data_IF_799020762063
#
_entry.id   IF_799020762063
#
_cell.length_a   1.000
_cell.length_b   1.000
_cell.length_c   1.000
_cell.angle_alpha   90.00
_cell.angle_beta   90.00
_cell.angle_gamma   90.00
#
_symmetry.space_group_name_H-M   'P 1'
#
loop_
_entity.id
_entity.type
_entity.pdbx_description
1 polymer ?
#
# COMPACT_ATOMS: atom_id res chain seq x y z
N UNK A 1 -45.21 36.09 -12.08
CA UNK A 1 -43.84 36.20 -11.10
C UNK A 1 -43.39 34.82 -11.94
N UNK A 2 -41.95 35.08 -12.62
CA UNK A 2 -41.28 33.80 -12.94
C UNK A 2 -40.41 33.32 -12.14
N UNK A 3 -40.63 32.11 -11.63
CA UNK A 3 -39.42 31.49 -11.05
C UNK A 3 -38.46 30.87 -11.72
N UNK A 4 -36.98 31.70 -11.92
CA UNK A 4 -36.03 31.07 -12.10
C UNK A 4 -35.76 29.77 -11.20
N UNK A 5 -35.96 28.51 -12.23
CA UNK A 5 -35.36 27.40 -12.05
C UNK A 5 -34.06 27.39 -12.00
N UNK A 6 -33.39 26.91 -10.82
CA UNK A 6 -31.90 27.26 -10.89
C UNK A 6 -31.26 25.84 -11.53
N UNK A 7 -30.90 26.04 -12.93
CA UNK A 7 -29.85 24.89 -13.32
C UNK A 7 -28.74 24.75 -12.29
N UNK A 8 -28.48 23.75 -11.42
CA UNK A 8 -27.71 23.46 -11.10
C UNK A 8 -26.39 22.90 -12.45
N UNK A 9 -25.00 23.97 -11.73
CA UNK A 9 -24.79 23.36 -12.80
C UNK A 9 -23.83 22.53 -12.45
N UNK A 10 -23.34 21.45 -13.60
CA UNK A 10 -22.53 20.65 -13.32
C UNK A 10 -21.30 21.15 -12.87
N UNK A 11 -20.26 20.02 -11.75
CA UNK A 11 -20.35 20.48 -10.73
C UNK A 11 -18.65 21.07 -11.28
N UNK A 12 -17.96 22.43 -10.90
CA UNK A 12 -16.87 22.48 -10.97
C UNK A 12 -15.74 21.67 -10.28
N UNK A 13 -14.52 21.43 -10.83
CA UNK A 13 -13.29 20.59 -10.35
C UNK A 13 -13.35 20.84 -9.30
N UNK A 14 -13.77 20.07 -7.66
CA UNK A 14 -13.61 20.04 -6.62
C UNK A 14 -12.01 19.81 -6.35
N UNK A 15 -11.42 20.65 -5.70
CA UNK A 15 -10.03 20.70 -5.45
C UNK A 15 -10.05 19.24 -4.41
N UNK A 16 -9.05 18.40 -4.28
CA UNK A 16 -8.64 17.24 -3.67
C UNK A 16 -8.62 17.74 -1.71
N UNK A 17 -9.41 16.69 -1.35
CA UNK A 17 -9.31 17.11 0.23
C UNK A 17 -8.77 15.72 1.23
N UNK A 18 -7.72 15.74 1.52
CA UNK A 18 -7.36 14.92 2.56
C UNK A 18 -7.69 14.37 3.68
N UNK A 19 -8.49 15.22 4.50
CA UNK A 19 -8.55 15.06 5.87
C UNK A 19 -9.63 15.58 6.36
N UNK A 20 -9.96 15.56 7.34
CA UNK A 20 -11.37 16.22 7.95
C UNK A 20 -10.13 18.31 8.49
N UNK A 21 -11.14 19.12 7.77
CA UNK A 21 -10.33 20.94 8.37
C UNK A 21 -10.14 20.94 9.74
N UNK A 22 -10.57 20.17 10.57
CA UNK A 22 -10.67 19.96 12.03
C UNK A 22 -10.47 18.54 12.49
N UNK A 23 -10.09 18.68 13.49
CA UNK A 23 -9.54 17.16 13.80
C UNK A 23 -10.46 16.75 14.44
N UNK A 24 -11.33 15.71 14.44
CA UNK A 24 -11.92 15.19 15.18
C UNK A 24 -11.87 14.00 15.90
N UNK A 25 -13.05 13.60 16.82
CA UNK A 25 -11.99 12.54 18.35
C UNK A 25 -12.38 11.02 17.37
N UNK A 26 -11.54 10.43 17.92
CA UNK A 26 -11.74 8.85 17.63
C UNK A 26 -12.65 8.33 17.59
N UNK A 27 -13.31 7.43 16.74
CA UNK A 27 -14.24 6.07 16.67
C UNK A 27 -14.48 5.72 18.13
N UNK A 28 -15.69 5.54 18.88
CA UNK A 28 -15.57 4.58 19.95
C UNK A 28 -16.50 2.94 19.14
N UNK A 29 -16.95 2.85 18.25
CA UNK A 29 -17.29 2.09 17.59
C UNK A 29 -17.61 2.21 15.78
N UNK A 30 -17.65 1.28 15.56
CA UNK A 30 -17.92 1.64 14.00
C UNK A 30 -19.21 1.91 13.64
N UNK A 31 -20.14 2.10 12.43
CA UNK A 31 -21.32 2.39 12.59
C UNK A 31 -22.45 1.28 11.98
N UNK A 32 -21.78 0.19 11.46
CA UNK A 32 -21.48 -0.67 10.73
C UNK A 32 -21.00 -1.88 11.46
N UNK A 33 -22.36 -2.94 11.86
CA UNK A 33 -21.63 -4.27 13.05
C UNK A 33 -21.02 -4.91 11.53
N UNK A 34 -20.42 -5.10 11.66
CA UNK A 34 -19.39 -6.54 10.68
C UNK A 34 -19.93 -8.52 11.30
N UNK A 35 -20.17 -8.16 10.33
CA UNK A 35 -20.97 -9.78 10.74
C UNK A 35 -19.68 -10.82 10.59
N UNK A 36 -20.06 -11.98 11.57
CA UNK A 36 -19.37 -13.17 10.87
C UNK A 36 -19.00 -13.54 9.53
N UNK A 37 -17.96 -13.61 9.07
CA UNK A 37 -17.66 -13.94 7.49
C UNK A 37 -17.63 -15.74 7.17
N UNK A 38 -18.35 -16.29 8.37
CA UNK A 38 -17.24 -17.83 8.28
C UNK A 38 -18.56 -18.50 7.19
N UNK A 39 -19.58 -17.86 7.01
CA UNK A 39 -20.59 -18.51 6.12
C UNK A 39 -20.17 -17.85 4.92
N UNK A 40 -19.93 -16.91 4.49
CA UNK A 40 -19.47 -16.30 2.88
C UNK A 40 -18.02 -17.00 2.59
N UNK A 41 -16.85 -17.34 3.80
CA UNK A 41 -16.00 -18.52 3.10
C UNK A 41 -15.93 -19.45 3.24
N UNK A 42 -17.50 -20.07 3.09
CA UNK A 42 -17.73 -21.11 2.59
C UNK A 42 -17.81 -21.30 1.48
N UNK A 43 -18.53 -20.02 0.58
CA UNK A 43 -18.54 -20.13 -0.48
C UNK A 43 -17.37 -19.59 -1.92
N UNK A 44 -16.20 -19.09 -0.98
CA UNK A 44 -15.37 -18.93 -1.83
C UNK A 44 -14.39 -19.67 -2.20
N UNK A 45 -14.17 -19.69 -3.80
CA UNK A 45 -13.40 -20.83 -4.70
C UNK A 45 -11.79 -20.31 -4.96
N UNK A 46 -11.52 -20.77 -3.61
CA UNK A 46 -9.97 -20.08 -3.39
C UNK A 46 -8.83 -20.30 -4.12
N UNK A 47 -9.05 -21.14 -5.38
CA UNK A 47 -8.59 -21.25 -6.44
C UNK A 47 -9.03 -20.58 -7.45
N UNK A 48 -9.75 -19.80 -7.62
CA UNK A 48 -10.55 -19.25 -8.42
C UNK A 48 -9.73 -17.73 -8.81
N UNK A 49 -8.94 -17.22 -9.39
CA UNK A 49 -8.35 -15.97 -9.75
C UNK A 49 -9.27 -15.18 -10.52
N UNK A 50 -9.37 -13.85 -10.28
CA UNK A 50 -10.29 -12.80 -10.58
C UNK A 50 -9.59 -12.40 -11.86
N UNK A 51 -10.33 -11.70 -13.20
CA UNK A 51 -9.67 -10.92 -14.05
C UNK A 51 -9.39 -9.62 -13.35
N UNK A 52 -8.17 -9.11 -13.84
CA UNK A 52 -7.52 -7.98 -13.45
C UNK A 52 -8.64 -6.66 -14.45
N UNK A 53 -9.12 -5.69 -13.11
CA UNK A 53 -9.60 -4.55 -14.30
C UNK A 53 -8.80 -3.99 -15.21
N UNK A 54 -9.30 -4.10 -16.49
CA UNK A 54 -8.69 -2.82 -17.84
C UNK A 54 -8.69 -1.77 -17.24
N UNK A 55 -7.33 -0.60 -17.36
CA UNK A 55 -6.87 0.38 -17.13
C UNK A 55 -7.84 1.54 -18.14
N UNK A 56 -8.46 2.58 -17.20
CA UNK A 56 -8.75 3.43 -18.53
C UNK A 56 -8.07 4.07 -19.64
N UNK A 57 -6.85 4.48 -19.23
CA UNK A 57 -5.55 4.63 -20.20
C UNK A 57 -4.78 3.65 -20.25
N UNK A 58 -4.79 2.55 -20.97
CA UNK A 58 -3.50 1.73 -20.85
C UNK A 58 -2.45 2.35 -21.47
N UNK A 59 -2.04 3.51 -21.95
CA UNK A 59 -0.80 3.78 -22.73
C UNK A 59 -0.75 4.91 -21.39
N UNK A 60 -0.97 5.39 -20.16
CA UNK A 60 -0.51 6.09 -19.38
C UNK A 60 -0.73 5.57 -17.72
N UNK A 61 -0.25 4.64 -17.25
CA UNK A 61 -0.23 4.32 -16.00
C UNK A 61 0.79 4.89 -15.33
N UNK A 62 1.29 5.90 -15.10
CA UNK A 62 2.11 7.11 -14.26
C UNK A 62 1.64 7.70 -13.76
N UNK A 63 1.84 7.84 -12.45
CA UNK A 63 0.52 8.67 -11.49
C UNK A 63 1.54 9.59 -11.15
N UNK A 64 1.71 11.03 -11.44
CA UNK A 64 2.56 11.92 -9.83
C UNK A 64 2.02 12.45 -9.18
N UNK A 65 2.83 12.79 -7.86
CA UNK A 65 2.37 13.62 -7.01
C UNK A 65 1.50 15.06 -6.58
N UNK A 66 2.05 15.53 -7.80
CA UNK A 66 2.17 17.04 -8.37
C UNK A 66 0.71 17.19 -8.56
N UNK A 67 -0.21 15.78 -9.57
CA UNK A 67 -1.47 15.51 -9.68
C UNK A 67 -2.03 15.60 -8.69
N UNK A 68 -1.43 14.63 -8.07
CA UNK A 68 -2.86 14.31 -6.73
C UNK A 68 -2.94 15.42 -5.78
N UNK A 69 -2.10 16.12 -5.62
CA UNK A 69 -2.09 17.46 -4.81
C UNK A 69 -3.04 18.36 -5.39
N UNK A 70 -3.17 18.45 -6.85
CA UNK A 70 -4.00 19.66 -7.44
C UNK A 70 -3.04 20.44 -7.76
N UNK A 71 -3.20 20.66 -9.38
CA UNK A 71 -2.22 21.47 -9.98
C UNK A 71 -1.14 22.83 -9.20
N UNK A 72 -2.28 23.68 -8.38
CA UNK A 72 -1.96 25.31 -8.03
C UNK A 72 -1.24 24.79 -6.42
N UNK A 73 -1.68 24.02 -5.61
CA UNK A 73 -1.10 23.46 -4.77
C UNK A 73 0.22 22.35 -4.65
N UNK A 74 0.24 21.39 -5.43
CA UNK A 74 1.11 20.70 -5.94
C UNK A 74 2.74 20.96 -6.55
N UNK A 75 2.62 21.75 -7.17
CA UNK A 75 3.61 23.14 -7.50
C UNK A 75 4.84 23.72 -6.40
N UNK A 76 3.75 24.03 -5.79
CA UNK A 76 4.73 24.85 -4.22
C UNK A 76 5.02 23.39 -4.08
N UNK A 77 4.17 22.45 -3.27
CA UNK A 77 4.98 21.06 -2.46
C UNK A 77 5.72 20.65 -3.10
N UNK A 78 5.85 20.21 -4.29
CA UNK A 78 6.91 19.84 -5.09
C UNK A 78 8.16 20.86 -5.18
N UNK A 79 8.14 21.75 -5.29
CA UNK A 79 9.66 22.76 -4.96
C UNK A 79 9.67 22.72 -3.65
N UNK A 80 8.92 22.70 -2.39
CA UNK A 80 9.19 22.69 -1.37
C UNK A 80 10.47 21.20 -0.77
N UNK A 81 9.78 20.09 -1.66
CA UNK A 81 10.42 19.03 -1.54
C UNK A 81 12.06 18.76 -1.81
N UNK A 82 11.91 19.41 -3.71
CA UNK A 82 13.32 19.47 -4.48
C UNK A 82 14.15 20.89 -3.27
N UNK A 83 13.33 21.51 -2.69
CA UNK A 83 14.29 22.45 -1.58
C UNK A 83 14.37 21.77 -0.22
N UNK A 84 14.08 21.02 0.02
CA UNK A 84 14.36 20.27 1.23
C UNK A 84 15.43 19.09 0.82
N UNK A 85 15.34 18.80 -0.14
CA UNK A 85 16.17 17.72 -0.81
C UNK A 85 16.07 16.02 0.09
N UNK A 86 14.58 16.20 0.13
CA UNK A 86 14.10 14.65 0.43
C UNK A 86 12.89 15.09 0.13
N UNK A 87 12.09 13.28 0.52
CA UNK A 87 10.57 13.33 0.86
C UNK A 87 10.72 11.90 1.73
N UNK A 88 9.57 12.35 2.78
CA UNK A 88 8.92 11.66 3.62
C UNK A 88 7.87 11.45 3.06
N UNK A 89 7.00 10.35 3.53
CA UNK A 89 5.98 9.27 3.59
C UNK A 89 6.01 8.23 4.32
N UNK A 90 4.69 8.23 4.44
CA UNK A 90 4.57 6.39 5.13
C UNK A 90 3.53 5.04 4.02
N UNK A 91 3.72 4.21 4.37
CA UNK A 91 3.25 2.57 4.11
C UNK A 91 2.88 1.79 4.93
N UNK A 92 1.63 1.23 4.95
CA UNK A 92 0.92 0.47 5.86
C UNK A 92 -0.06 -0.69 4.98
N UNK A 93 -0.04 -1.81 5.54
CA UNK A 93 -1.08 -2.70 4.46
C UNK A 93 -1.53 -3.21 5.86
N UNK A 94 -2.93 -3.90 4.63
CA UNK A 94 -3.53 -4.84 6.15
C UNK A 94 -4.47 -4.29 7.32
N UNK A 95 -4.86 -2.74 6.88
CA UNK A 95 -5.47 -2.12 8.09
C UNK A 95 -7.16 -2.27 8.51
N UNK A 96 -7.47 -3.06 7.39
CA UNK A 96 -9.30 -3.04 7.36
C UNK A 96 -9.65 -3.77 8.95
N UNK A 97 -10.02 -3.11 9.66
CA UNK A 97 -10.31 -3.65 10.86
C UNK A 97 -11.94 -4.62 11.00
N UNK A 98 -12.07 -5.22 11.22
CA UNK A 98 -13.53 -6.25 11.79
C UNK A 98 -13.50 -6.58 13.14
N UNK A 99 -12.84 -6.28 13.97
CA UNK A 99 -13.22 -5.70 15.30
C UNK A 99 -13.83 -4.91 16.07
N UNK A 100 -13.78 -3.59 15.41
CA UNK A 100 -13.91 -2.14 15.56
C UNK A 100 -12.49 -1.41 15.79
N UNK A 101 -12.50 -0.39 15.97
CA UNK A 101 -11.51 1.06 15.88
C UNK A 101 -10.17 1.15 16.40
N UNK A 102 -10.77 0.45 17.43
CA UNK A 102 -8.95 0.17 18.41
C UNK A 102 -7.72 0.17 17.92
N UNK A 103 -7.59 -0.97 17.02
CA UNK A 103 -6.71 -1.50 16.93
C UNK A 103 -6.08 -0.33 15.36
N UNK A 104 -7.25 -0.19 14.67
CA UNK A 104 -6.28 1.04 13.23
C UNK A 104 -5.79 2.58 13.97
N UNK A 105 -6.90 2.44 15.38
CA UNK A 105 -6.39 4.14 15.66
C UNK A 105 -5.28 4.12 16.34
N UNK A 106 -4.72 3.01 17.24
CA UNK A 106 -3.30 3.47 17.60
C UNK A 106 -2.09 3.13 16.26
N UNK A 107 -2.29 2.70 15.41
CA UNK A 107 -1.44 3.34 13.91
C UNK A 107 -2.09 4.63 13.51
N UNK A 108 -3.60 5.12 13.17
CA UNK A 108 -3.40 6.02 12.55
C UNK A 108 -3.30 7.09 13.54
N UNK A 109 -3.25 7.26 14.70
CA UNK A 109 -3.20 8.53 15.90
C UNK A 109 -1.00 8.62 16.01
N UNK A 110 -0.55 7.41 15.47
CA UNK A 110 1.24 7.28 15.66
C UNK A 110 1.13 8.25 13.87
N UNK A 111 0.53 8.06 12.65
CA UNK A 111 0.64 8.47 11.73
C UNK A 111 0.25 10.03 11.35
N UNK A 112 -0.85 10.49 12.34
CA UNK A 112 -1.18 11.74 12.39
C UNK A 112 0.08 12.44 13.33
N UNK A 113 0.55 11.92 14.49
CA UNK A 113 1.80 12.37 14.82
C UNK A 113 2.64 13.01 14.39
N UNK A 114 2.85 12.15 13.12
CA UNK A 114 4.22 12.45 12.19
C UNK A 114 3.93 13.74 11.65
N UNK A 115 2.61 14.38 11.36
CA UNK A 115 2.87 15.67 11.10
C UNK A 115 3.07 16.92 11.70
N UNK A 116 3.14 16.75 13.33
CA UNK A 116 3.07 17.85 14.33
C UNK A 116 4.48 17.73 14.81
N UNK A 117 4.79 19.19 15.00
CA UNK A 117 6.58 19.38 15.55
C UNK A 117 7.63 19.57 14.60
N UNK A 118 7.39 18.36 13.74
CA UNK A 118 8.58 18.03 13.08
C UNK A 118 9.25 19.22 12.61
N UNK A 119 10.83 18.80 12.28
CA UNK A 119 11.08 19.99 11.27
C UNK A 119 11.15 20.12 9.83
N UNK A 120 11.62 21.45 9.84
CA UNK A 120 10.97 21.44 7.97
C UNK A 120 11.38 20.27 7.18
N UNK A 121 10.52 19.60 6.03
CA UNK A 121 10.85 18.80 5.55
C UNK A 121 10.63 16.98 6.05
N UNK A 122 10.28 17.15 6.96
CA UNK A 122 10.15 15.70 8.43
C UNK A 122 8.82 15.13 7.63
N UNK A 123 7.84 16.58 7.55
CA UNK A 123 6.33 16.09 7.69
C UNK A 123 5.93 14.89 6.04
N UNK A 124 5.29 13.90 6.92
CA UNK A 124 4.95 13.09 5.42
C UNK A 124 4.09 13.26 4.27
N UNK A 125 4.37 13.41 2.90
CA UNK A 125 4.18 13.70 2.05
C UNK A 125 2.89 12.97 1.17
N UNK A 126 2.96 11.77 1.42
CA UNK A 126 1.40 11.42 1.28
C UNK A 126 1.53 9.68 1.64
N UNK A 127 0.56 8.76 1.61
CA UNK A 127 0.52 7.58 2.49
C UNK A 127 0.39 6.39 1.49
N UNK A 128 1.25 5.40 1.15
CA UNK A 128 0.90 4.32 -0.27
C UNK A 128 0.44 2.82 0.63
N UNK A 129 -0.60 2.69 0.30
CA UNK A 129 -1.21 1.36 1.38
C UNK A 129 -1.02 0.49 0.07
N UNK A 130 -0.20 -0.72 1.07
CA UNK A 130 -0.42 -2.19 0.55
C UNK A 130 -1.32 -3.11 -0.04
N UNK A 131 -2.68 -2.46 0.06
CA UNK A 131 -4.21 -3.44 0.03
C UNK A 131 -4.80 -4.57 1.36
N UNK A 132 -5.80 -4.93 0.81
CA UNK A 132 -6.50 -5.53 2.34
C UNK A 132 -7.06 -3.72 2.90
N UNK A 133 -7.96 -3.18 2.47
CA UNK A 133 -8.01 -1.99 3.10
C UNK A 133 -9.61 -2.04 3.65
N UNK A 134 -10.48 -3.34 3.18
CA UNK A 134 -11.65 -3.64 3.59
C UNK A 134 -11.61 -5.13 3.65
N UNK A 135 -11.48 -5.70 5.02
CA UNK A 135 -11.80 -6.76 5.08
C UNK A 135 -13.30 -7.04 5.38
N UNK A 136 -14.42 -8.38 4.39
CA UNK A 136 -13.26 -9.53 4.08
C UNK A 136 -13.50 -9.56 2.64
N UNK A 137 -14.05 -9.07 2.34
CA UNK A 137 -14.75 -9.17 0.89
C UNK A 137 -14.73 -7.71 0.06
N UNK A 138 -13.80 -6.44 0.67
CA UNK A 138 -14.05 -5.60 0.15
C UNK A 138 -15.34 -4.73 -0.28
N UNK A 139 -16.23 -4.94 0.23
CA UNK A 139 -17.44 -4.50 0.69
C UNK A 139 -17.63 -3.14 0.65
N UNK A 140 -18.38 -2.51 -0.41
CA UNK A 140 -18.64 -0.61 -0.28
C UNK A 140 -19.39 -0.18 0.98
N UNK A 141 -20.05 -1.05 1.97
CA UNK A 141 -20.56 -0.68 3.00
C UNK A 141 -19.74 -0.65 4.11
N UNK A 142 -18.50 -1.19 4.15
CA UNK A 142 -17.25 -1.25 5.37
C UNK A 142 -16.55 0.04 5.33
N UNK A 143 -16.42 0.77 4.05
CA UNK A 143 -15.36 1.45 3.69
C UNK A 143 -14.83 2.89 4.57
N UNK A 144 -16.67 3.31 4.90
CA UNK A 144 -16.60 4.38 5.82
C UNK A 144 -15.79 3.82 7.35
N UNK A 145 -16.24 2.81 8.11
CA UNK A 145 -16.10 2.31 9.01
C UNK A 145 -14.31 1.61 9.52
N UNK A 146 -13.86 1.59 8.08
CA UNK A 146 -12.37 0.65 8.09
C UNK A 146 -11.36 1.46 7.10
N UNK A 147 -11.88 2.52 6.76
CA UNK A 147 -10.69 3.20 5.75
C UNK A 147 -11.38 5.07 6.05
N UNK A 148 -12.45 5.28 5.72
CA UNK A 148 -12.63 6.96 5.91
C UNK A 148 -12.70 7.18 7.20
N UNK A 149 -13.00 6.64 8.19
CA UNK A 149 -13.25 7.02 9.43
C UNK A 149 -11.89 6.69 10.15
N UNK A 150 -10.92 5.96 10.24
CA UNK A 150 -9.96 5.47 10.97
C UNK A 150 -8.56 6.61 10.22
N UNK A 151 -9.02 6.54 8.83
CA UNK A 151 -8.39 7.93 8.60
C UNK A 151 -8.77 9.05 8.21
N UNK A 152 -9.28 9.43 8.78
CA UNK A 152 -10.74 10.94 8.58
C UNK A 152 -9.46 12.36 9.10
N UNK A 153 -8.62 11.90 9.49
CA UNK A 153 -8.18 13.04 10.40
C UNK A 153 -6.41 12.73 9.54
N UNK A 154 -5.79 12.10 8.68
CA UNK A 154 -4.63 12.04 7.97
C UNK A 154 -4.48 13.00 7.06
N UNK A 155 -3.93 13.85 6.80
CA UNK A 155 -3.91 15.31 5.97
C UNK A 155 -3.33 15.25 4.65
N UNK A 156 -2.75 14.30 4.23
CA UNK A 156 -1.59 13.69 3.30
C UNK A 156 -2.70 12.72 1.91
N UNK A 157 -2.34 12.60 0.94
CA UNK A 157 -3.31 12.06 0.01
C UNK A 157 -2.60 10.24 0.63
N UNK A 158 -3.88 9.62 0.51
CA UNK A 158 -3.64 8.45 0.68
C UNK A 158 -3.58 7.52 -0.71
N UNK A 159 -2.63 6.36 -1.13
CA UNK A 159 -2.35 6.13 -2.25
C UNK A 159 -2.93 4.12 -2.09
N UNK A 160 -3.09 3.58 -2.96
CA UNK A 160 -3.26 2.23 -2.95
C UNK A 160 -2.54 0.90 -3.75
N UNK A 161 -2.64 -0.12 -4.13
CA UNK A 161 -3.19 -0.91 -4.77
C UNK A 161 -3.91 -2.12 -3.60
N UNK A 162 -4.73 -2.91 -4.57
CA UNK A 162 -5.34 -3.78 -3.80
C UNK A 162 -5.06 -4.99 -3.25
N UNK A 163 -5.32 -5.77 -2.31
CA UNK A 163 -4.93 -6.49 -1.54
C UNK A 163 -6.07 -7.80 -1.97
N UNK A 164 -6.18 -9.35 -1.44
CA UNK A 164 -6.81 -10.09 -1.98
C UNK A 164 -8.43 -9.80 -1.51
N UNK A 165 -8.70 -9.35 -0.01
CA UNK A 165 -9.82 -9.12 0.51
C UNK A 165 -10.23 -7.93 -0.02
N UNK A 166 -9.59 -6.91 -0.86
CA UNK A 166 -10.20 -6.02 -1.86
C UNK A 166 -10.89 -6.21 -2.90
N UNK A 167 -10.79 -7.75 -3.46
CA UNK A 167 -10.73 -8.14 -4.59
C UNK A 167 -11.93 -9.49 -4.39
N UNK A 168 -12.01 -10.04 -3.32
CA UNK A 168 -12.64 -11.38 -3.32
C UNK A 168 -13.76 -11.18 -3.03
N UNK A 169 -14.72 -12.20 -3.47
CA UNK A 169 -16.10 -12.28 -4.01
C UNK A 169 -16.36 -13.93 -3.94
N UNK A 170 -17.72 -13.66 -3.21
CA UNK A 170 -18.42 -15.20 -3.09
C UNK A 170 -19.02 -15.66 -3.99
N UNK A 171 -19.55 -16.95 -4.29
CA UNK A 171 -20.71 -17.45 -5.69
C UNK A 171 -21.96 -17.11 -5.77
N UNK A 172 -22.28 -16.27 -4.39
CA UNK A 172 -23.63 -15.65 -4.35
C UNK A 172 -23.61 -13.87 -4.43
N UNK A 173 -22.41 -13.49 -4.04
CA UNK A 173 -22.69 -11.94 -4.76
C UNK A 173 -22.25 -11.75 -5.69
N UNK A 174 -23.63 -10.53 -6.04
CA UNK A 174 -23.50 -10.15 -7.44
C UNK A 174 -22.42 -8.58 -8.04
N UNK A 175 -21.79 -8.49 -6.96
CA UNK A 175 -20.94 -7.53 -6.54
C UNK A 175 -19.73 -7.77 -7.85
N UNK A 176 -19.32 -7.38 -8.65
CA UNK A 176 -17.91 -7.44 -9.37
C UNK A 176 -16.70 -7.05 -8.57
N UNK A 177 -15.67 -8.21 -8.99
CA UNK A 177 -14.44 -8.08 -8.14
C UNK A 177 -13.60 -6.26 -8.04
N UNK A 178 -13.39 -5.98 -7.02
CA UNK A 178 -12.56 -4.87 -6.73
C UNK A 178 -13.91 -3.65 -7.12
N UNK A 179 -15.02 -3.63 -6.97
CA UNK A 179 -16.18 -2.82 -7.49
C UNK A 179 -15.64 -0.94 -6.70
N UNK A 180 -15.89 -1.58 -5.16
CA UNK A 180 -15.48 -0.51 -4.32
C UNK A 180 -14.62 -0.14 -4.53
N UNK A 181 -13.05 -0.39 -4.18
CA UNK A 181 -11.90 -0.18 -4.65
C UNK A 181 -11.79 0.41 -5.93
N UNK A 182 -12.18 0.48 -6.93
CA UNK A 182 -12.19 1.49 -8.30
C UNK A 182 -13.43 2.58 -8.28
N UNK A 183 -14.24 2.34 -7.33
CA UNK A 183 -14.81 3.80 -7.02
C UNK A 183 -14.37 4.37 -6.16
N UNK A 184 -13.31 3.90 -5.04
CA UNK A 184 -13.09 4.74 -3.93
C UNK A 184 -11.47 5.77 -4.67
N UNK A 185 -10.57 4.52 -5.35
CA UNK A 185 -8.89 4.85 -5.75
C UNK A 185 -9.17 5.12 -7.36
N UNK A 186 -9.62 4.65 -8.47
CA UNK A 186 -9.89 4.42 -9.73
C UNK A 186 -10.41 5.94 -10.06
N UNK A 187 -10.68 6.94 -9.59
CA UNK A 187 -11.54 7.87 -9.75
C UNK A 187 -10.86 8.86 -10.92
N UNK A 188 -12.25 9.25 -11.51
CA UNK A 188 -11.53 10.38 -13.20
C UNK A 188 -10.83 12.03 -12.49
N UNK A 189 -11.64 12.14 -11.59
CA UNK A 189 -11.27 13.57 -10.40
C UNK A 189 -11.50 13.18 -9.13
N UNK A 190 -11.25 14.20 -8.46
CA UNK A 190 -11.72 13.97 -6.43
C UNK A 190 -12.81 14.03 -6.55
N UNK A 191 -13.58 12.82 -6.19
CA UNK A 191 -15.37 13.54 -5.37
C UNK A 191 -15.18 12.78 -4.34
N UNK A 192 -16.47 13.35 -3.97
CA UNK A 192 -16.82 12.75 -2.23
C UNK A 192 -17.45 11.23 -2.63
N UNK A 193 -16.93 10.50 -1.88
CA UNK A 193 -17.88 8.91 -2.09
C UNK A 193 -18.90 9.09 -1.29
N UNK A 194 -19.65 8.08 -1.86
CA UNK A 194 -20.95 7.80 -0.95
C UNK A 194 -20.75 7.04 -0.01
N UNK A 195 -19.49 6.19 0.37
CA UNK A 195 -18.63 5.45 0.85
C UNK A 195 -18.28 5.94 2.11
N UNK A 196 -17.90 7.47 2.32
CA UNK A 196 -17.37 8.11 2.82
C UNK A 196 -18.20 8.86 3.76
N UNK A 197 -19.28 8.25 3.78
CA UNK A 197 -20.50 8.67 4.77
C UNK A 197 -20.86 10.11 5.58
N UNK A 198 -20.09 11.34 4.45
CA UNK A 198 -19.93 12.64 4.97
C UNK A 198 -18.78 13.37 5.22
N UNK A 199 -17.87 12.40 5.53
CA UNK A 199 -16.42 13.12 6.00
C UNK A 199 -15.40 13.56 4.06
N UNK A 200 -14.89 14.47 4.99
CA UNK A 200 -14.34 15.60 4.13
C UNK A 200 -13.55 14.79 2.69
N UNK A 201 -12.55 13.68 2.92
CA UNK A 201 -11.72 12.99 2.01
C UNK A 201 -12.21 12.55 0.92
N UNK A 202 -12.22 13.20 -0.04
CA UNK A 202 -12.01 13.16 -1.92
C UNK A 202 -11.44 11.63 -1.96
N UNK A 203 -12.15 10.65 -2.98
CA UNK A 203 -11.62 9.79 -3.78
C UNK A 203 -10.16 10.48 -4.31
N UNK A 204 -9.33 8.72 -4.67
CA UNK A 204 -7.97 8.96 -5.37
C UNK A 204 -8.67 9.10 -6.92
N UNK A 205 -7.15 9.17 -7.69
CA UNK A 205 -7.20 9.57 -9.28
C UNK A 205 -6.02 8.41 -9.73
N UNK A 206 -6.31 7.36 -8.89
CA UNK A 206 -4.85 5.97 -10.05
C UNK A 206 -5.60 6.03 -11.33
N UNK A 207 -4.91 5.32 -11.86
CA UNK A 207 -4.90 5.22 -13.08
C UNK A 207 -5.56 3.59 -13.55
N UNK A 208 -5.03 3.07 -12.25
CA UNK A 208 -5.71 1.42 -12.58
C UNK A 208 -5.09 0.99 -11.16
N UNK A 209 -5.43 -0.12 -10.86
CA UNK A 209 -5.15 -1.17 -9.77
C UNK A 209 -3.84 -1.46 -9.40
N UNK A 210 -2.89 -1.23 -10.86
CA UNK A 210 -1.83 -1.48 -10.57
C UNK A 210 -0.66 -0.34 -11.59
N UNK A 211 -0.07 0.05 -10.99
CA UNK A 211 0.43 1.87 -11.52
C UNK A 211 2.13 1.98 -10.95
N UNK A 212 2.17 3.01 -11.66
CA UNK A 212 3.78 3.61 -10.87
C UNK A 212 3.16 5.18 -10.87
N UNK A 213 3.69 5.40 -9.65
CA UNK A 213 3.63 6.52 -8.91
C UNK A 213 5.10 7.30 -8.66
N UNK A 214 5.25 8.55 -9.44
CA UNK A 214 6.26 9.22 -9.45
C UNK A 214 5.79 10.16 -8.43
N UNK A 215 7.12 10.66 -7.38
CA UNK A 215 6.86 11.75 -6.41
C UNK A 215 8.44 12.20 -6.47
N UNK A 216 8.97 13.38 -6.45
CA UNK A 216 10.68 13.37 -5.78
C UNK A 216 10.94 13.09 -4.92
N UNK A 217 12.50 11.97 -5.73
CA UNK A 217 13.23 11.69 -4.91
C UNK A 217 12.62 9.86 -4.57
N UNK A 218 11.86 9.64 -5.06
CA UNK A 218 10.97 8.62 -4.83
C UNK A 218 9.96 7.80 -6.05
N UNK A 219 10.35 6.21 -6.98
CA UNK A 219 9.14 6.13 -7.57
C UNK A 219 8.62 4.73 -6.95
N UNK A 220 7.42 4.71 -6.73
CA UNK A 220 6.63 3.38 -6.45
C UNK A 220 6.17 2.40 -7.81
N UNK A 221 6.36 1.59 -8.14
CA UNK A 221 5.75 0.50 -8.96
C UNK A 221 4.83 -0.23 -8.42
N UNK A 222 3.92 -0.20 -8.43
CA UNK A 222 2.61 -1.09 -7.70
C UNK A 222 1.81 -2.13 -8.48
N UNK A 223 1.70 -3.22 -7.99
CA UNK A 223 1.26 -4.61 -8.60
C UNK A 223 0.17 -5.08 -7.50
N UNK A 224 -1.22 -5.71 -8.59
CA UNK A 224 -2.16 -6.25 -7.91
C UNK A 224 -1.72 -7.70 -8.27
N UNK A 225 -1.40 -8.36 -6.85
CA UNK A 225 -1.71 -9.48 -6.99
C UNK A 225 -2.72 -10.75 -6.61
N UNK A 226 -4.23 -10.61 -7.03
CA UNK A 226 -4.89 -11.26 -7.05
C UNK A 226 -5.79 -11.62 -5.64
N UNK A 227 -6.54 -12.64 -6.04
CA UNK A 227 -7.57 -12.80 -4.58
C UNK A 227 -7.56 -13.86 -3.95
N UNK A 228 -6.01 -15.00 -4.49
CA UNK A 228 -5.85 -16.21 -3.57
C UNK A 228 -5.21 -15.65 -2.15
N UNK A 229 -5.37 -16.91 -1.63
CA UNK A 229 -5.35 -16.37 -0.13
C UNK A 229 -3.65 -16.59 0.09
N UNK A 230 -2.98 -17.49 -0.64
CA UNK A 230 -1.44 -17.76 -0.79
C UNK A 230 -1.57 -18.97 -2.66
N UNK A 231 -0.36 -18.68 -2.81
CA UNK A 231 0.24 -17.04 -3.45
C UNK A 231 -0.20 -16.67 -3.79
N UNK A 232 -0.13 -15.18 -4.28
CA UNK A 232 0.15 -13.91 -5.19
C UNK A 232 0.64 -14.51 -6.61
N UNK A 233 -0.83 -13.72 -7.43
CA UNK A 233 -0.47 -14.19 -9.08
C UNK A 233 -0.99 -12.92 -9.69
N UNK A 234 0.56 -12.20 -10.31
CA UNK A 234 0.58 -10.87 -11.16
C UNK A 234 0.46 -11.26 -12.82
N UNK A 235 0.49 -12.51 -13.25
CA UNK A 235 0.50 -12.91 -15.13
C UNK A 235 -0.40 -13.96 -15.01
N UNK A 236 -0.60 -14.04 -16.19
CA UNK A 236 -1.20 -15.91 -16.68
C UNK A 236 -0.42 -16.95 -16.29
N UNK A 237 0.99 -16.57 -15.45
CA UNK A 237 1.91 -17.92 -15.21
C UNK A 237 1.87 -18.93 -16.69
N UNK A 238 1.50 -18.51 -17.74
CA UNK A 238 1.74 -19.30 -19.29
C UNK A 238 0.94 -20.40 -18.94
N UNK A 239 -0.55 -20.25 -17.68
CA UNK A 239 -1.91 -20.79 -18.24
C UNK A 239 -2.82 -19.98 -19.61
N UNK A 240 -3.12 -20.72 -20.81
CA UNK A 240 -3.78 -20.36 -21.61
C UNK A 240 -5.48 -19.88 -21.13
N UNK A 241 -5.68 -20.44 -20.16
CA UNK A 241 -7.01 -20.66 -19.55
C UNK A 241 -7.15 -19.18 -18.21
N UNK A 242 -5.71 -18.67 -17.57
CA UNK A 242 -5.53 -17.83 -17.05
C UNK A 242 -7.11 -16.81 -17.25
N UNK A 243 -7.02 -16.22 -16.22
CA UNK A 243 -7.91 -14.38 -16.21
C UNK A 243 -7.74 -13.89 -16.19
N UNK A 244 -6.07 -13.88 -15.54
CA UNK A 244 -5.18 -12.93 -15.15
C UNK A 244 -4.46 -13.19 -16.68
N UNK A 245 -4.15 -12.04 -17.11
CA UNK A 245 -2.99 -11.66 -18.49
C UNK A 245 -1.99 -11.36 -18.51
N UNK A 246 -0.79 -11.50 -19.12
CA UNK A 246 0.93 -10.65 -18.90
C UNK A 246 1.02 -8.95 -19.29
N UNK A 247 -0.08 -8.49 -19.08
CA UNK A 247 -0.11 -7.21 -19.55
C UNK A 247 0.48 -6.69 -17.80
N UNK A 248 0.54 -7.05 -16.80
CA UNK A 248 0.61 -6.63 -15.57
C UNK A 248 2.45 -6.74 -15.60
N UNK A 249 3.21 -7.87 -16.46
CA UNK A 249 3.81 -8.13 -16.14
C UNK A 249 5.48 -7.23 -17.72
N UNK A 250 4.32 -7.03 -18.46
CA UNK A 250 4.66 -6.28 -19.61
C UNK A 250 5.11 -4.52 -19.07
N UNK A 251 4.20 -4.41 -17.76
CA UNK A 251 4.16 -3.30 -17.71
C UNK A 251 5.32 -3.13 -16.40
N UNK A 252 5.31 -3.81 -15.49
CA UNK A 252 6.61 -4.29 -14.66
C UNK A 252 7.77 -3.67 -15.31
N UNK A 253 8.34 -4.79 -16.22
CA UNK A 253 9.70 -4.56 -17.05
C UNK A 253 9.30 -3.16 -17.70
N UNK A 254 8.30 -2.56 -18.37
CA UNK A 254 8.69 -1.61 -18.90
C UNK A 254 8.77 -0.03 -17.81
N UNK A 255 8.26 -0.21 -16.81
CA UNK A 255 8.37 0.84 -15.68
C UNK A 255 10.00 0.60 -15.24
N UNK A 256 10.34 -0.31 -15.07
CA UNK A 256 11.79 -0.98 -14.49
C UNK A 256 12.94 -0.40 -15.46
N UNK A 257 12.39 -0.32 -16.65
CA UNK A 257 13.42 0.19 -17.51
C UNK A 257 13.27 1.55 -17.87
N UNK A 258 11.82 2.13 -17.48
CA UNK A 258 11.79 3.82 -17.28
C UNK A 258 12.61 4.22 -16.32
N UNK A 259 12.73 4.21 -15.13
CA UNK A 259 13.10 4.37 -14.08
C UNK A 259 14.30 4.19 -13.67
N UNK A 260 15.23 3.31 -14.59
CA UNK A 260 17.13 2.89 -14.39
C UNK A 260 17.85 3.88 -14.34
N UNK A 261 17.48 4.73 -14.71
CA UNK A 261 18.32 6.41 -14.83
C UNK A 261 17.81 7.76 -14.64
N UNK A 262 16.88 7.15 -13.30
CA UNK A 262 15.69 8.46 -13.25
C UNK A 262 16.84 8.78 -11.45
N UNK A 263 17.60 8.45 -10.80
CA UNK A 263 18.05 8.97 -9.67
C UNK A 263 17.36 8.60 -8.44
N UNK A 264 15.91 8.12 -8.85
CA UNK A 264 15.04 8.27 -7.87
C UNK A 264 15.38 6.82 -6.81
N UNK A 265 14.93 6.66 -5.53
CA UNK A 265 14.43 5.44 -5.23
C UNK A 265 13.65 4.82 -5.90
N UNK A 266 13.63 3.46 -5.46
CA UNK A 266 12.74 2.65 -6.74
C UNK A 266 11.79 1.60 -6.02
N UNK A 267 10.61 1.59 -5.51
CA UNK A 267 9.75 0.41 -4.78
C UNK A 267 9.30 0.04 -5.50
N UNK A 268 9.04 -1.45 -5.76
CA UNK A 268 8.10 -2.49 -5.85
C UNK A 268 7.58 -2.61 -5.15
N UNK A 269 5.87 -2.26 -4.83
CA UNK A 269 5.16 -2.60 -3.92
C UNK A 269 3.71 -3.75 -4.42
N UNK A 270 3.74 -4.75 -4.08
CA UNK A 270 2.76 -5.75 -3.77
C UNK A 270 2.32 -6.80 -3.06
N UNK A 271 0.92 -6.71 -2.63
CA UNK A 271 0.10 -6.99 -1.36
C UNK A 271 1.21 -8.82 -1.08
N UNK A 272 0.91 -9.67 -1.63
CA UNK A 272 1.39 -10.74 -1.27
C UNK A 272 2.79 -10.34 -1.86
N UNK A 273 3.52 -11.36 -0.75
CA UNK A 273 5.05 -11.07 -0.48
C UNK A 273 5.85 -12.20 -1.05
N UNK A 274 6.62 -11.85 -1.84
CA UNK A 274 7.60 -12.77 -2.36
C UNK A 274 8.43 -13.55 -1.51
N UNK A 275 8.29 -12.89 -0.17
CA UNK A 275 8.97 -13.82 0.98
C UNK A 275 8.67 -13.77 1.83
N UNK A 276 7.64 -14.50 2.77
CA UNK A 276 7.26 -15.01 3.99
C UNK A 276 7.83 -15.83 4.68
N UNK A 277 8.34 -16.05 6.32
CA UNK A 277 8.71 -17.06 6.81
C UNK A 277 7.66 -17.11 7.95
N UNK A 278 8.01 -18.46 8.74
CA UNK A 278 7.41 -18.68 10.27
C UNK A 278 6.47 -18.76 10.30
N UNK A 279 5.24 -17.92 9.35
CA UNK A 279 4.00 -17.38 9.65
C UNK A 279 2.60 -18.22 9.25
N UNK A 280 1.57 -18.25 9.52
CA UNK A 280 -0.05 -18.59 9.02
C UNK A 280 0.16 -18.62 6.96
N UNK A 281 0.72 -17.26 6.87
CA UNK A 281 1.01 -16.99 4.72
C UNK A 281 2.49 -17.14 4.90
N UNK A 282 2.35 -17.55 3.30
CA UNK A 282 3.16 -18.51 2.33
C UNK A 282 3.74 -16.90 1.38
N UNK A 283 5.28 -16.63 1.33
CA UNK A 283 5.83 -16.32 0.32
C UNK A 283 5.29 -16.74 -1.33
N UNK A 284 5.69 -16.14 -2.19
CA UNK A 284 5.16 -16.59 -3.86
C UNK A 284 6.27 -16.38 -4.79
N UNK A 285 6.70 -17.73 -4.61
CA UNK A 285 7.88 -18.20 -5.47
C UNK A 285 8.13 -18.00 -6.99
N UNK A 286 6.78 -17.83 -7.62
CA UNK A 286 6.49 -18.11 -9.09
C UNK A 286 6.79 -16.10 -9.30
N UNK A 287 5.62 -15.57 -8.24
CA UNK A 287 6.01 -14.31 -8.60
C UNK A 287 7.11 -13.52 -8.63
N UNK A 288 8.11 -14.53 -7.32
CA UNK A 288 9.34 -13.69 -7.24
C UNK A 288 10.23 -14.06 -8.82
N UNK A 289 10.08 -15.06 -9.33
CA UNK A 289 11.09 -15.33 -10.44
C UNK A 289 10.27 -14.58 -11.15
N UNK A 290 9.30 -14.27 -11.33
CA UNK A 290 8.58 -12.98 -12.66
C UNK A 290 9.07 -11.79 -12.50
N UNK A 291 9.42 -11.17 -11.31
CA UNK A 291 9.79 -9.89 -10.96
C UNK A 291 11.35 -9.68 -10.76
N UNK A 292 11.78 -11.01 -10.86
CA UNK A 292 13.66 -11.48 -10.86
C UNK A 292 13.80 -11.05 -12.67
N UNK A 293 12.51 -11.63 -13.14
CA UNK A 293 13.14 -12.41 -14.78
C UNK A 293 12.50 -10.22 -15.77
N UNK A 294 11.76 -9.83 -14.53
CA UNK A 294 11.53 -8.22 -15.34
C UNK A 294 12.32 -7.27 -15.03
N UNK A 295 13.26 -7.54 -13.79
CA UNK A 295 14.52 -6.84 -13.72
C UNK A 295 15.63 -6.89 -14.35
N UNK A 296 16.31 -8.25 -14.59
CA UNK A 296 17.12 -8.97 -15.93
C UNK A 296 16.84 -8.25 -17.12
N UNK A 297 15.60 -8.63 -17.54
CA UNK A 297 15.03 -7.97 -18.90
C UNK A 297 15.68 -6.44 -18.78
N UNK A 298 15.09 -5.63 -17.96
CA UNK A 298 15.32 -4.25 -18.03
C UNK A 298 16.91 -3.73 -17.69
N UNK A 299 17.16 -4.65 -16.68
CA UNK A 299 18.74 -4.21 -16.39
C UNK A 299 18.71 -3.63 -15.47
N UNK A 300 17.95 -3.60 -14.41
CA UNK A 300 17.60 -2.50 -13.29
C UNK A 300 16.87 -3.75 -12.09
N UNK A 301 17.57 -3.21 -11.18
CA UNK A 301 17.07 -4.09 -10.03
C UNK A 301 16.23 -2.83 -9.13
N UNK A 302 14.92 -2.77 -8.24
CA UNK A 302 14.48 -2.24 -7.68
C UNK A 302 14.94 -1.47 -6.22
N UNK A 303 15.48 -0.98 -5.44
CA UNK A 303 15.71 -0.58 -4.38
C UNK A 303 15.52 -1.41 -2.84
N UNK A 304 13.72 -1.39 -3.35
CA UNK A 304 13.07 -2.04 -2.32
C UNK A 304 11.87 -2.91 -3.40
N UNK A 305 11.79 -4.31 -1.98
CA UNK A 305 10.17 -4.98 -2.44
C UNK A 305 9.31 -4.99 -1.46
N UNK A 306 8.10 -4.00 -1.32
CA UNK A 306 7.42 -4.25 -0.28
C UNK A 306 6.09 -4.65 -0.26
N UNK A 307 5.65 -5.42 0.87
CA UNK A 307 4.17 -6.43 0.45
C UNK A 307 3.54 -5.79 1.96
N UNK A 308 2.25 -6.27 2.03
CA UNK A 308 1.27 -6.71 3.65
C UNK A 308 0.91 -8.09 3.11
N UNK A 309 -0.21 -8.50 3.14
CA UNK A 309 -0.75 -9.78 3.63
C UNK A 309 -0.73 -10.77 4.88
N UNK A 310 1.00 -10.72 5.08
CA UNK A 310 1.62 -11.56 5.96
C UNK A 310 1.14 -10.71 7.54
N UNK A 311 0.47 -11.05 8.48
CA UNK A 311 -0.46 -9.98 9.57
C UNK A 311 0.91 -9.95 10.35
N UNK A 312 1.85 -9.43 10.02
CA UNK A 312 2.73 -8.79 10.70
C UNK A 312 4.09 -8.15 10.44
N UNK A 313 5.27 -7.63 11.16
CA UNK A 313 6.48 -7.09 10.19
C UNK A 313 7.13 -8.15 10.01
N UNK A 314 7.74 -8.40 8.78
CA UNK A 314 8.92 -9.17 8.63
C UNK A 314 9.78 -8.12 7.43
N UNK A 315 11.27 -8.25 7.95
CA UNK A 315 12.13 -7.71 7.33
C UNK A 315 13.22 -9.05 6.40
N UNK A 316 13.60 -8.86 4.98
CA UNK A 316 14.36 -9.36 5.00
C UNK A 316 15.54 -9.14 4.48
N UNK A 317 17.05 -9.40 4.03
CA UNK A 317 17.62 -9.22 2.75
C UNK A 317 18.26 -9.97 2.60
N UNK A 318 18.04 -9.90 0.77
CA UNK A 318 18.15 -10.32 -0.85
C UNK A 318 19.36 -10.07 -1.19
N UNK A 319 20.59 -10.97 -1.71
CA UNK A 319 21.68 -10.48 -2.12
C UNK A 319 21.59 -10.56 -3.55
N UNK A 320 21.94 -9.79 -4.50
CA UNK A 320 21.77 -10.23 -6.46
C UNK A 320 22.91 -9.91 -7.11
N UNK A 321 23.78 -10.83 -7.27
CA UNK A 321 24.97 -9.71 -8.05
C UNK A 321 25.65 -9.25 -6.61
N UNK A 322 25.65 -8.01 -6.77
CA UNK A 322 26.71 -7.18 -5.81
C UNK A 322 25.40 -5.88 -5.18
N UNK A 323 24.04 -6.38 -5.49
CA UNK A 323 22.86 -5.64 -5.10
C UNK A 323 22.61 -6.55 -3.59
N UNK A 324 22.18 -5.25 -2.45
CA UNK A 324 21.11 -5.90 -1.41
C UNK A 324 19.78 -5.20 -1.16
N UNK A 325 19.11 -5.88 -1.60
CA UNK A 325 17.57 -5.35 -1.62
C UNK A 325 16.63 -5.58 -0.38
N UNK A 326 16.57 -4.86 0.62
CA UNK A 326 15.08 -5.19 1.09
C UNK A 326 13.83 -5.91 0.74
N UNK A 327 13.23 -6.95 1.65
CA UNK A 327 12.37 -7.33 1.42
C UNK A 327 11.52 -7.42 2.87
N UNK A 328 10.25 -6.75 2.07
CA UNK A 328 9.46 -5.60 3.70
C UNK A 328 7.96 -6.48 3.86
N UNK A 329 7.55 -6.77 4.80
CA UNK A 329 6.23 -7.15 5.01
C UNK A 329 5.86 -6.46 6.48
N UNK A 330 4.62 -5.43 5.98
CA UNK A 330 3.99 -4.66 7.02
C UNK A 330 2.45 -5.12 6.65
N UNK A 331 2.35 -6.12 7.07
CA UNK A 331 0.66 -6.21 6.91
C UNK A 331 0.28 -6.28 8.21
N UNK A 332 0.71 -6.16 9.39
CA UNK A 332 0.44 -5.64 11.09
C UNK A 332 -0.26 -3.97 11.13
N UNK A 333 -1.00 -3.30 10.03
CA UNK A 333 -1.07 -1.91 10.41
C UNK A 333 -2.51 -1.68 10.62
N UNK A 334 -3.29 -2.54 11.41
CA UNK A 334 -4.23 -2.54 11.81
C UNK A 334 -5.32 -3.61 11.49
N UNK A 335 -5.20 -4.64 11.01
CA UNK A 335 -6.03 -5.86 11.32
C UNK A 335 -5.16 -6.85 12.01
N UNK A 336 -5.90 -7.92 12.62
CA UNK A 336 -5.58 -9.17 13.18
C UNK A 336 -4.41 -9.67 13.04
N UNK A 337 -3.41 -8.89 14.07
CA UNK A 337 -1.90 -9.16 13.93
C UNK A 337 -1.15 -10.74 14.60
N UNK A 338 -0.58 -11.34 14.19
CA UNK A 338 -0.54 -12.75 14.06
C UNK A 338 1.01 -12.88 14.42
N UNK A 339 0.67 -14.22 15.32
CA UNK A 339 2.51 -14.45 15.98
C UNK A 339 3.05 -15.45 14.79
N UNK A 340 4.11 -15.31 14.52
CA UNK A 340 4.96 -16.71 13.85
C UNK A 340 4.63 -17.49 14.85
N UNK A 341 4.62 -18.45 13.92
CA UNK A 341 4.50 -20.25 14.65
C UNK A 341 5.64 -20.79 15.56
N UNK A 342 6.54 -20.10 15.06
CA UNK A 342 7.91 -20.52 15.81
C UNK A 342 8.38 -19.70 17.36
N UNK A 343 7.62 -18.24 17.40
CA UNK A 343 7.37 -17.91 18.48
C UNK A 343 6.41 -17.71 19.40
N UNK A 344 5.53 -18.81 18.99
CA UNK A 344 4.45 -18.37 20.20
C UNK A 344 4.82 -19.21 21.41
N UNK A 345 6.34 -20.33 21.54
CA UNK A 345 6.92 -20.66 22.41
C UNK A 345 8.57 -19.63 22.84
N UNK A 346 8.86 -19.43 21.86
CA UNK A 346 10.11 -19.09 22.05
C UNK A 346 10.72 -17.61 21.04
N UNK A 347 10.78 -16.59 21.38
CA UNK A 347 11.16 -15.95 20.85
C UNK A 347 12.25 -15.95 19.73
N UNK A 348 12.17 -15.80 18.28
CA UNK A 348 13.10 -16.00 17.76
C UNK A 348 14.56 -15.03 17.62
N UNK A 349 15.65 -15.35 17.56
CA UNK A 349 16.81 -14.66 17.52
C UNK A 349 17.17 -14.11 15.93
N UNK A 350 16.97 -12.76 15.33
CA UNK A 350 17.22 -12.51 14.09
C UNK A 350 19.05 -12.01 14.16
N UNK A 351 19.46 -11.50 13.40
CA UNK A 351 19.33 -12.31 11.70
C UNK A 351 19.64 -13.85 11.88
N UNK A 352 18.53 -14.55 10.88
CA UNK A 352 18.99 -16.06 10.27
C UNK A 352 19.24 -15.77 9.04
N UNK A 353 20.15 -16.71 8.81
CA UNK A 353 20.23 -16.90 7.17
C UNK A 353 19.27 -17.82 6.55
N UNK A 354 18.43 -17.38 5.91
CA UNK A 354 17.41 -18.96 5.19
C UNK A 354 18.16 -19.57 4.12
N UNK A 355 18.88 -18.86 2.96
CA UNK A 355 19.83 -19.20 2.41
C UNK A 355 20.95 -18.59 2.10
N UNK A 356 22.38 -18.88 1.46
CA UNK A 356 22.82 -18.32 0.64
C UNK A 356 22.73 -16.60 0.55
N UNK A 357 21.74 -16.27 -0.04
CA UNK A 357 21.66 -14.93 -0.56
C UNK A 357 20.44 -14.47 0.37
N UNK A 358 19.86 -15.28 0.88
CA UNK A 358 18.65 -14.54 1.94
C UNK A 358 18.82 -14.79 3.26
N UNK A 359 18.76 -13.37 3.75
CA UNK A 359 18.67 -13.29 5.35
C UNK A 359 17.56 -12.17 6.07
N UNK A 360 16.74 -13.52 6.94
CA UNK A 360 15.69 -12.93 7.78
C UNK A 360 16.32 -11.88 8.97
N UNK A 361 16.26 -10.60 8.42
CA UNK A 361 17.07 -9.85 9.79
C UNK A 361 16.02 -9.17 11.06
N UNK A 362 14.79 -8.87 10.95
CA UNK A 362 14.38 -8.74 11.89
C UNK A 362 12.44 -9.07 11.95
N UNK A 363 11.43 -9.14 12.55
CA UNK A 363 10.13 -9.46 12.56
C UNK A 363 9.45 -8.76 13.92
N UNK A 364 8.15 -8.09 13.46
CA UNK A 364 7.26 -7.40 14.93
C UNK A 364 5.87 -8.30 15.05
N UNK A 365 5.76 -9.59 15.63
CA UNK A 365 4.54 -10.38 15.21
C UNK A 365 3.50 -10.12 17.07
N UNK A 366 4.01 -9.34 17.25
CA UNK A 366 3.23 -8.97 18.35
C UNK A 366 2.26 -7.17 18.45
N UNK A 367 2.90 -6.65 17.90
CA UNK A 367 2.71 -5.36 17.93
C UNK A 367 1.67 -4.80 16.36
N UNK A 368 1.16 -3.55 16.48
CA UNK A 368 0.42 -3.23 15.34
C UNK A 368 1.92 -2.03 14.90
N UNK A 369 1.56 -1.58 13.46
CA UNK A 369 2.60 -0.62 12.87
C UNK A 369 2.58 -0.38 11.48
N UNK A 370 3.60 0.25 11.50
CA UNK A 370 3.48 1.46 9.69
C UNK A 370 4.99 1.45 9.57
N UNK A 371 5.20 1.77 8.37
CA UNK A 371 6.81 1.97 7.88
C UNK A 371 6.62 3.18 7.31
N UNK A 372 8.01 4.27 7.86
CA UNK A 372 8.25 6.00 7.39
C UNK A 372 9.16 5.49 6.78
N UNK A 373 9.25 6.13 5.62
CA UNK A 373 10.02 6.23 4.60
C UNK A 373 10.71 7.65 4.25
N UNK A 374 11.91 7.79 4.22
CA UNK A 374 12.90 9.08 3.92
C UNK A 374 13.51 8.53 2.76
N UNK A 375 13.62 9.51 1.45
CA UNK A 375 14.29 9.37 0.52
C UNK A 375 15.22 10.59 0.08
N UNK A 376 15.97 10.44 -0.68
CA UNK A 376 17.11 11.71 -1.10
C UNK A 376 17.57 11.39 -2.39
N UNK A 377 18.45 12.38 -2.89
CA UNK A 377 19.11 11.85 -3.91
C UNK A 377 20.64 11.06 -3.75
N UNK A 378 20.68 10.07 -2.72
CA UNK A 378 21.75 9.33 -1.79
C UNK A 378 21.14 8.03 -1.58
N UNK A 379 19.57 7.89 -1.07
CA UNK A 379 19.37 7.10 0.32
C UNK A 379 18.12 7.36 -0.29
N UNK A 380 17.39 5.57 0.08
CA UNK A 380 16.28 5.26 0.85
C UNK A 380 16.72 4.53 2.07
N UNK A 381 15.78 5.32 3.08
CA UNK A 381 15.94 5.16 4.25
C UNK A 381 14.28 4.37 4.75
N UNK A 382 14.31 3.19 5.44
CA UNK A 382 12.45 2.63 5.64
C UNK A 382 13.36 2.23 7.02
N UNK A 383 11.87 3.12 7.74
CA UNK A 383 11.91 2.57 9.56
C UNK A 383 10.60 2.51 9.72
N UNK A 384 10.50 1.07 10.30
CA UNK A 384 9.14 0.64 10.97
C UNK A 384 9.09 1.16 12.26
N UNK A 385 8.25 1.91 12.27
CA UNK A 385 7.55 2.26 13.93
C UNK A 385 6.31 1.14 14.28
N UNK A 386 6.32 0.41 15.67
CA UNK A 386 5.28 0.28 16.26
C UNK A 386 4.40 1.03 16.86
N UNK A 387 3.33 0.17 17.27
CA UNK A 387 2.06 0.99 18.31
C UNK A 387 2.38 1.69 19.05
N UNK A 388 3.54 1.97 19.75
CA UNK A 388 4.02 2.30 21.12
C UNK A 388 3.44 3.35 21.27
N UNK A 389 2.80 4.05 21.76
CA UNK A 389 2.73 5.57 21.68
C UNK A 389 3.41 6.73 22.60
N UNK A 390 4.34 6.02 23.09
CA UNK A 390 5.50 6.31 24.09
C UNK A 390 7.15 6.68 22.84
N UNK A 391 6.73 5.87 22.09
CA UNK A 391 8.10 5.40 21.73
C UNK A 391 7.68 6.78 20.16
N UNK A 392 9.46 7.47 20.14
CA UNK A 392 8.95 7.99 18.72
C UNK A 392 10.24 7.61 17.95
N UNK A 393 10.89 7.08 18.26
CA UNK A 393 12.27 6.34 17.32
C UNK A 393 11.15 4.67 16.68
N UNK A 394 12.27 4.46 15.71
CA UNK A 394 12.02 3.16 14.74
C UNK A 394 12.20 2.12 15.91
N UNK A 395 11.56 1.04 15.66
CA UNK A 395 12.10 -0.37 16.39
C UNK A 395 12.60 -0.78 15.65
N UNK A 396 12.80 -0.80 14.24
CA UNK A 396 13.71 -1.32 13.08
C UNK A 396 13.97 -0.41 11.56
N UNK A 397 15.06 -0.23 11.41
CA UNK A 397 15.44 0.27 10.12
C UNK A 397 16.44 -0.16 9.24
N UNK A 398 16.22 0.19 7.71
CA UNK A 398 17.36 0.07 6.80
C UNK A 398 17.51 1.18 5.63
N UNK A 399 18.57 1.20 5.71
CA UNK A 399 19.02 2.04 4.82
C UNK A 399 19.94 1.47 3.46
N UNK A 400 19.50 1.76 2.46
CA UNK A 400 19.74 1.66 0.92
C UNK A 400 20.58 2.76 0.41
N UNK A 401 21.72 2.81 -0.17
CA UNK A 401 22.52 3.74 -1.14
C UNK A 401 22.07 3.42 -2.59
N UNK A 402 21.28 4.44 -3.16
CA UNK A 402 20.65 4.38 -4.64
C UNK A 402 22.14 4.14 -5.39
N UNK A 403 23.30 4.58 -5.25
CA UNK A 403 24.30 4.74 -6.29
C UNK A 403 24.73 2.85 -5.95
N UNK A 404 24.72 2.31 -5.02
CA UNK A 404 26.04 1.20 -5.56
C UNK A 404 24.63 -0.02 -5.22
N UNK A 405 23.19 0.08 -4.80
CA UNK A 405 22.43 -0.71 -4.42
C UNK A 405 22.74 -1.29 -3.09
N UNK A 406 23.30 -1.09 -1.98
CA UNK A 406 23.83 -1.87 -0.70
C UNK A 406 23.37 -1.29 -0.08
N UNK A 407 23.00 -2.21 1.11
CA UNK A 407 22.66 -1.61 2.38
C UNK A 407 24.08 -0.79 3.43
N UNK A 408 23.85 0.46 3.47
CA UNK A 408 24.32 0.84 4.51
C UNK A 408 24.37 0.93 5.93
N UNK A 409 22.96 0.79 6.47
CA UNK A 409 22.77 0.28 7.73
C UNK A 409 21.41 -0.87 7.77
N UNK A 410 21.71 -1.50 9.05
CA UNK A 410 20.61 -2.71 9.04
C UNK A 410 20.07 -2.51 10.24
#
# INVERSE_FOLDING_TARGET
MNAKKTKTRAGANQPPRFGETQVTPDPTKFRLKHLSDQEAYNLVQKKLLQPIPKPKNPDNLVLKLETVLGRSEGNKIIKDIQKEGKIVFHMVGDTGPTGGPKNIDKVTDKLQNDFLGEPDGEAPRFLFHLGDIVYSFGEGKYYYDQFYEPFRNYQAPILAIPGNHDGLVYETDPTPTLDAFLRNFVTEKPVTSTDAGGLSRTTMIQPAVYFAFDAPFVTIIGLYSNVLEDPGVISSEGHADSPVSDEQLAFLTSQLKRVKNSGNAVIVAVHHPPFAWGGDHGGSPKMLKEIDDACKEADFWPHAVISGHAHNQQRFTRTVGDFDIPYIIIGNSGHNCLSLKSTKTTALRAPINLTKDLIFESYDDKNYGYLRLVCDSKQLRIEYHDDDPDQKSYSDAVTVDLKTHTMISN
#
